data_IF_729685641906
#
_entry.id   IF_729685641906
#
_cell.length_a   1.000
_cell.length_b   1.000
_cell.length_c   1.000
_cell.angle_alpha   90.00
_cell.angle_beta   90.00
_cell.angle_gamma   90.00
#
_symmetry.space_group_name_H-M   'P 1'
#
loop_
_entity.id
_entity.type
_entity.pdbx_description
1 polymer ?
#
# COMPACT_ATOMS: atom_id res chain seq x y z
N UNK A 1 -15.73 11.47 -5.27
CA UNK A 1 -14.65 11.69 -6.32
C UNK A 1 -13.83 10.38 -6.74
N UNK A 2 -14.29 9.73 -7.59
CA UNK A 2 -13.55 8.60 -8.27
C UNK A 2 -14.56 8.64 -9.53
N UNK A 3 -13.92 9.43 -10.69
CA UNK A 3 -14.56 9.35 -11.74
C UNK A 3 -13.60 8.46 -13.04
N UNK A 4 -13.71 7.13 -12.02
CA UNK A 4 -13.02 5.80 -12.87
C UNK A 4 -14.18 5.50 -14.45
N UNK A 5 -14.77 6.01 -13.99
CA UNK A 5 -15.68 5.98 -15.84
C UNK A 5 -15.91 7.42 -16.15
N UNK A 6 -15.24 8.53 -16.08
CA UNK A 6 -15.37 9.68 -17.00
C UNK A 6 -15.20 9.33 -18.35
N UNK A 7 -15.98 9.61 -19.23
CA UNK A 7 -16.11 9.52 -20.84
C UNK A 7 -14.78 10.29 -21.38
N UNK A 8 -13.66 11.25 -20.27
CA UNK A 8 -12.61 12.03 -20.81
C UNK A 8 -11.48 10.66 -20.56
N UNK A 9 -11.13 9.93 -21.72
CA UNK A 9 -10.14 8.80 -21.59
C UNK A 9 -8.72 9.87 -21.10
N UNK A 10 -8.12 9.49 -19.87
CA UNK A 10 -6.79 10.13 -19.59
C UNK A 10 -6.62 10.68 -18.60
N UNK A 11 -7.49 11.58 -17.99
CA UNK A 11 -7.85 12.29 -16.32
C UNK A 11 -8.06 11.01 -15.64
N UNK A 12 -7.59 10.10 -15.68
CA UNK A 12 -8.48 8.89 -14.65
C UNK A 12 -7.11 8.79 -13.97
N UNK A 13 -7.56 8.38 -12.12
CA UNK A 13 -6.59 8.56 -10.88
C UNK A 13 -5.92 7.04 -11.40
N UNK A 14 -5.95 6.48 -12.70
CA UNK A 14 -4.93 4.88 -12.96
C UNK A 14 -4.74 4.11 -10.78
N UNK A 15 -6.10 3.54 -10.38
CA UNK A 15 -5.97 3.39 -9.00
C UNK A 15 -5.23 1.53 -8.98
N UNK A 16 -4.99 1.37 -10.66
CA UNK A 16 -5.31 -0.22 -10.18
C UNK A 16 -3.62 -0.60 -10.09
N UNK A 17 -2.96 0.30 -10.71
CA UNK A 17 -1.07 -0.06 -10.21
C UNK A 17 -0.27 1.11 -9.99
N UNK A 18 0.23 1.11 -9.17
CA UNK A 18 1.14 2.74 -8.92
C UNK A 18 2.66 2.34 -8.04
N UNK A 19 3.31 3.20 -8.16
CA UNK A 19 4.81 3.09 -7.56
C UNK A 19 5.04 3.64 -6.72
N UNK A 20 6.06 3.17 -5.95
CA UNK A 20 6.48 3.77 -4.63
C UNK A 20 7.68 3.88 -3.90
N UNK A 21 8.67 4.87 -3.78
CA UNK A 21 10.38 4.76 -3.42
C UNK A 21 10.35 4.88 -1.75
N UNK A 22 10.64 3.83 -1.04
CA UNK A 22 11.32 3.76 0.16
C UNK A 22 12.71 4.04 0.14
N UNK A 23 13.46 4.86 1.42
CA UNK A 23 14.11 4.41 2.10
C UNK A 23 14.43 4.60 3.10
N UNK A 24 15.29 4.07 4.37
CA UNK A 24 15.66 4.20 5.32
C UNK A 24 14.49 3.31 6.11
N UNK A 25 14.59 3.12 7.33
CA UNK A 25 13.29 2.80 8.20
C UNK A 25 14.07 0.77 8.31
N UNK A 26 14.85 0.64 7.97
CA UNK A 26 15.32 -0.68 7.83
C UNK A 26 14.65 -1.62 6.85
N UNK A 27 14.07 -0.99 5.40
CA UNK A 27 13.68 -1.72 3.86
C UNK A 27 15.43 -1.99 3.32
N UNK A 28 15.18 -3.07 2.75
CA UNK A 28 16.56 -3.45 2.17
C UNK A 28 16.78 -2.47 1.25
N UNK A 29 18.12 -2.29 1.28
CA UNK A 29 18.85 -1.78 -0.13
C UNK A 29 18.59 -1.93 -1.08
N UNK A 30 18.82 -1.39 -2.99
CA UNK A 30 18.98 -2.06 -4.10
C UNK A 30 17.82 -2.59 -4.52
N UNK A 31 16.51 -3.29 -3.52
CA UNK A 31 15.99 -3.82 -4.01
C UNK A 31 14.26 -2.98 -4.81
N UNK A 32 14.23 -4.18 -5.59
CA UNK A 32 12.84 -3.85 -6.59
C UNK A 32 12.01 -4.72 -5.92
N UNK A 33 10.35 -4.64 -5.60
CA UNK A 33 9.44 -5.50 -5.00
C UNK A 33 7.98 -5.10 -6.20
N UNK A 34 7.75 -6.20 -6.69
CA UNK A 34 6.83 -6.62 -8.07
C UNK A 34 7.11 -5.66 -9.03
N UNK A 35 6.15 -5.77 -10.03
CA UNK A 35 6.31 -5.13 -11.15
C UNK A 35 4.85 -4.95 -11.70
N UNK A 36 4.60 -4.42 -12.55
CA UNK A 36 4.05 -3.95 -13.63
C UNK A 36 3.44 -4.87 -14.81
N UNK A 37 2.44 -4.63 -15.84
CA UNK A 37 2.92 -5.10 -16.90
C UNK A 37 3.42 -4.17 -17.42
N UNK A 38 3.98 -4.72 -19.08
CA UNK A 38 4.76 -3.71 -20.25
C UNK A 38 4.26 -2.29 -20.06
N UNK A 39 2.83 -1.93 -20.64
CA UNK A 39 2.68 -0.76 -20.46
C UNK A 39 2.06 0.01 -19.21
N UNK A 40 2.57 -0.59 -17.96
CA UNK A 40 2.57 -0.02 -16.50
C UNK A 40 0.82 0.22 -16.11
N UNK A 41 -0.01 -0.23 -16.85
CA UNK A 41 -1.27 -0.01 -16.47
C UNK A 41 -1.79 -1.25 -15.14
N UNK A 42 -1.46 -2.46 -15.13
CA UNK A 42 -1.93 -3.55 -14.19
C UNK A 42 -0.61 -4.47 -13.74
N UNK A 43 -0.80 -4.84 -12.49
CA UNK A 43 0.17 -5.57 -11.62
C UNK A 43 0.36 -7.07 -12.27
N UNK A 44 1.86 -7.07 -12.71
CA UNK A 44 2.56 -8.16 -12.89
C UNK A 44 2.89 -9.35 -12.14
N UNK A 45 3.46 -8.71 -11.18
CA UNK A 45 4.23 -9.57 -10.26
C UNK A 45 4.02 -9.31 -9.05
N UNK A 46 4.02 -9.99 -7.64
CA UNK A 46 4.42 -9.27 -6.42
C UNK A 46 3.48 -8.59 -6.06
N UNK A 47 1.75 -8.34 -5.87
CA UNK A 47 1.26 -6.95 -5.61
C UNK A 47 1.18 -6.68 -4.12
N UNK A 48 1.31 -5.63 -3.82
CA UNK A 48 1.36 -5.45 -2.45
C UNK A 48 -0.39 -4.20 -2.52
N UNK A 49 -0.76 -4.82 -1.55
CA UNK A 49 -2.03 -3.76 -1.32
C UNK A 49 -1.70 -2.61 -0.23
N UNK A 50 -2.53 -1.31 -0.75
CA UNK A 50 -1.84 -0.49 0.39
C UNK A 50 -2.37 -0.29 2.14
N UNK A 51 -2.85 -1.37 2.39
CA UNK A 51 -3.28 -1.98 3.13
C UNK A 51 -1.63 -2.22 4.39
N UNK A 52 -1.38 -3.53 3.41
CA UNK A 52 -0.19 -3.83 3.60
C UNK A 52 1.23 -2.96 3.75
N UNK A 53 1.11 -2.29 2.70
CA UNK A 53 2.21 -1.05 2.14
C UNK A 53 2.25 -0.32 3.82
N UNK A 54 1.22 -0.08 4.53
CA UNK A 54 0.92 1.22 5.68
C UNK A 54 0.86 0.31 6.72
N UNK A 55 0.58 -0.82 6.76
CA UNK A 55 1.30 -2.09 8.14
C UNK A 55 2.84 -2.13 8.16
N UNK A 56 3.45 -2.03 6.79
CA UNK A 56 5.07 -2.26 6.86
C UNK A 56 5.66 -0.85 7.52
N UNK A 57 5.05 0.16 6.97
CA UNK A 57 5.26 1.58 7.98
C UNK A 57 5.54 1.41 8.73
N UNK A 58 4.23 1.21 9.43
CA UNK A 58 3.91 1.53 11.24
C UNK A 58 5.20 0.41 11.67
N UNK A 59 5.29 -0.71 10.82
CA UNK A 59 6.02 -1.81 11.57
C UNK A 59 7.81 -1.31 11.87
N UNK A 60 7.77 -0.60 10.70
CA UNK A 60 9.29 0.06 10.47
C UNK A 60 9.62 1.13 11.49
N UNK A 61 8.33 1.69 11.88
CA UNK A 61 8.38 2.90 12.97
C UNK A 61 8.29 2.35 14.06
N UNK A 62 8.37 0.87 14.74
CA UNK A 62 8.17 0.28 16.06
C UNK A 62 6.85 0.05 16.20
N UNK A 63 5.79 0.64 15.64
CA UNK A 63 4.63 0.51 16.05
C UNK A 63 3.86 -0.94 15.85
N UNK A 64 2.83 -1.75 16.42
CA UNK A 64 2.11 -2.80 16.33
C UNK A 64 0.44 -2.12 15.69
N UNK A 65 0.35 -1.88 14.27
CA UNK A 65 -0.05 -1.59 13.17
C UNK A 65 -1.81 -1.89 14.01
N UNK A 66 -1.92 -3.42 14.51
CA UNK A 66 -3.27 -3.79 14.87
C UNK A 66 -3.97 -3.06 16.42
N UNK A 67 -2.69 -2.52 17.24
CA UNK A 67 -3.07 -1.50 18.46
C UNK A 67 -3.06 -0.22 18.63
N UNK A 68 -2.58 0.34 16.92
CA UNK A 68 -3.10 1.22 16.87
C UNK A 68 -5.11 1.39 16.31
N UNK A 69 -5.51 1.38 17.10
CA UNK A 69 -7.12 1.31 17.13
C UNK A 69 -7.72 2.22 18.14
N UNK A 70 -8.95 3.48 17.40
CA UNK A 70 -9.70 4.00 18.01
C UNK A 70 -11.13 4.00 17.75
N UNK A 71 -11.75 3.99 18.46
CA UNK A 71 -13.23 3.75 18.49
C UNK A 71 -13.97 5.21 18.81
N UNK A 72 -14.87 4.70 17.18
CA UNK A 72 -15.60 6.17 16.34
C UNK A 72 -16.91 5.49 16.13
N UNK A 73 -17.76 6.08 16.68
CA UNK A 73 -19.66 5.41 15.96
C UNK A 73 -19.61 4.64 16.09
N UNK A 74 -19.16 3.59 17.10
CA UNK A 74 -19.69 2.41 17.49
C UNK A 74 -18.54 1.03 16.62
N UNK A 75 -17.68 1.47 15.94
CA UNK A 75 -16.55 1.15 15.07
C UNK A 75 -14.90 1.03 15.73
N UNK A 76 -14.45 -0.32 15.97
CA UNK A 76 -13.08 0.35 16.04
C UNK A 76 -11.98 0.10 14.32
N UNK A 77 -11.87 1.56 14.08
CA UNK A 77 -10.70 2.34 13.41
C UNK A 77 -9.39 1.95 13.35
N UNK A 78 -8.49 1.89 12.95
CA UNK A 78 -7.06 1.65 12.54
C UNK A 78 -6.68 2.32 11.16
N UNK A 79 -5.71 2.43 10.75
CA UNK A 79 -5.25 3.20 9.75
C UNK A 79 -5.12 2.22 8.60
N UNK A 80 -5.20 0.70 8.85
CA UNK A 80 -4.99 -0.79 7.88
C UNK A 80 -6.37 -0.58 8.07
N UNK A 81 -7.80 -0.33 8.60
CA UNK A 81 -9.22 -1.45 8.83
C UNK A 81 -9.04 -2.33 9.14
N UNK A 82 -9.57 -3.22 8.87
CA UNK A 82 -9.58 -4.67 9.31
C UNK A 82 -8.45 -5.40 8.31
N UNK A 83 -7.96 -5.02 7.69
CA UNK A 83 -7.11 -5.57 6.71
C UNK A 83 -5.25 -4.95 7.12
N UNK A 84 -4.12 -5.84 5.95
CA UNK A 84 -3.04 -5.16 6.71
C UNK A 84 -2.15 -6.01 7.14
N UNK A 85 -1.27 -6.75 6.21
CA UNK A 85 -0.11 -7.60 6.71
C UNK A 85 1.09 -6.98 6.38
N UNK A 86 2.75 -7.67 7.58
CA UNK A 86 3.47 -6.74 6.93
C UNK A 86 4.15 -7.48 5.75
N UNK A 87 4.68 -6.85 5.01
CA UNK A 87 5.54 -7.05 3.15
C UNK A 87 7.12 -7.25 4.03
N UNK A 88 7.30 -8.76 4.51
CA UNK A 88 8.14 -9.28 5.24
C UNK A 88 9.91 -9.37 3.81
N UNK A 89 9.25 -9.35 2.59
CA UNK A 89 10.19 -9.56 1.86
C UNK A 89 11.03 -8.17 1.55
N UNK A 90 10.13 -6.99 1.88
CA UNK A 90 10.61 -5.26 1.72
C UNK A 90 11.98 -5.12 2.87
N UNK A 91 11.74 -5.92 4.00
CA UNK A 91 12.62 -5.59 5.34
C UNK A 91 13.87 -6.62 4.85
N UNK A 92 15.14 -5.19 5.48
CA UNK A 92 16.27 -5.63 5.61
C UNK A 92 17.09 -6.98 6.33
#
# INVERSE_FOLDING_TARGET
GRTSKGKILGRDHYPDAYTMIMAGGGVKNGYIHGASDELGFNIASDPVHVHDLQATWMHLLGFDHEKLTFRFQGRDYRLTDVHGHVVKEILA
#
